data_IF_599082990375
#
_entry.id   IF_599082990375
#
_cell.length_a   1.000
_cell.length_b   1.000
_cell.length_c   1.000
_cell.angle_alpha   90.00
_cell.angle_beta   90.00
_cell.angle_gamma   90.00
#
_symmetry.space_group_name_H-M   'P 1'
#
loop_
_entity.id
_entity.type
_entity.pdbx_description
1 polymer ?
#
# COMPACT_ATOMS: atom_id res chain seq x y z
N UNK A 1 -3.07 6.92 13.32
CA UNK A 1 -3.84 8.04 13.45
C UNK A 1 -3.79 8.01 11.97
N UNK A 2 -2.64 7.98 10.63
CA UNK A 2 -2.59 7.95 9.51
C UNK A 2 -3.50 6.48 8.76
N UNK A 3 -3.51 5.40 9.47
CA UNK A 3 -3.91 4.07 8.61
C UNK A 3 -5.47 4.46 8.48
N UNK A 4 -5.92 4.65 9.79
CA UNK A 4 -7.39 5.04 10.43
C UNK A 4 -8.15 5.89 9.41
N UNK A 5 -7.34 6.98 9.17
CA UNK A 5 -7.96 7.88 8.36
C UNK A 5 -7.64 7.55 6.83
N UNK A 6 -7.04 6.89 6.60
CA UNK A 6 -6.89 5.96 5.29
C UNK A 6 -7.88 4.95 5.14
N UNK A 7 -8.09 3.96 6.10
CA UNK A 7 -8.98 3.22 6.22
C UNK A 7 -10.59 3.84 5.80
N UNK A 8 -10.90 4.98 6.53
CA UNK A 8 -12.27 5.80 6.27
C UNK A 8 -12.22 6.43 5.01
N UNK A 9 -10.83 7.41 4.63
CA UNK A 9 -10.89 7.78 3.40
C UNK A 9 -10.99 6.91 2.05
N UNK A 10 -10.48 5.62 2.36
CA UNK A 10 -10.95 4.51 0.99
C UNK A 10 -11.77 4.21 0.66
N UNK A 11 -12.79 3.81 2.07
CA UNK A 11 -14.18 3.43 2.13
C UNK A 11 -14.65 4.13 1.44
N UNK A 12 -14.84 5.48 1.64
CA UNK A 12 -15.64 6.83 0.94
C UNK A 12 -15.08 7.00 -0.39
N UNK A 13 -14.06 6.56 -0.82
CA UNK A 13 -13.59 6.65 -2.17
C UNK A 13 -14.83 6.77 -3.43
N UNK A 14 -15.07 7.46 -4.33
CA UNK A 14 -15.90 7.02 -5.50
C UNK A 14 -14.92 6.56 -6.81
N UNK A 15 -15.60 5.78 -7.48
CA UNK A 15 -15.67 4.29 -8.44
C UNK A 15 -14.03 4.95 -9.21
N UNK A 16 -13.59 6.48 -9.57
CA UNK A 16 -12.91 6.86 -9.99
C UNK A 16 -11.53 7.27 -9.39
N UNK A 17 -11.63 6.68 -8.15
CA UNK A 17 -10.38 6.83 -7.04
C UNK A 17 -9.84 5.51 -6.80
N UNK A 18 -8.43 5.46 -7.06
CA UNK A 18 -7.80 4.34 -6.72
C UNK A 18 -6.57 4.62 -5.63
N UNK A 19 -6.50 3.91 -4.63
CA UNK A 19 -5.80 4.12 -3.63
C UNK A 19 -4.98 3.60 -3.11
N UNK A 20 -3.41 3.48 -2.56
CA UNK A 20 -2.26 2.42 -2.14
C UNK A 20 -2.15 3.51 -0.50
N UNK A 21 -2.22 2.68 0.27
CA UNK A 21 -0.81 2.96 1.72
C UNK A 21 -0.41 1.78 1.47
N UNK A 22 1.10 2.68 2.15
CA UNK A 22 2.52 2.33 1.74
C UNK A 22 3.06 2.44 2.66
N UNK A 23 3.40 1.64 3.40
CA UNK A 23 4.38 1.31 4.76
C UNK A 23 6.10 1.44 4.43
N UNK A 24 6.58 1.90 4.82
CA UNK A 24 8.60 1.85 4.27
C UNK A 24 9.25 2.38 5.78
N UNK A 25 10.35 2.60 5.09
CA UNK A 25 11.40 3.24 6.11
C UNK A 25 11.97 4.86 5.15
N UNK A 26 12.31 5.64 5.75
CA UNK A 26 12.44 6.66 5.00
C UNK A 26 14.07 6.44 5.01
N UNK A 27 14.82 7.21 4.70
CA UNK A 27 16.67 6.58 4.20
C UNK A 27 17.43 6.84 5.66
N UNK A 28 16.54 7.42 6.72
CA UNK A 28 17.57 7.06 8.08
C UNK A 28 16.67 6.37 8.81
N UNK A 29 15.84 5.21 8.34
CA UNK A 29 15.64 4.51 9.11
C UNK A 29 14.43 4.64 9.58
N UNK A 30 13.91 5.46 9.56
CA UNK A 30 12.24 5.90 10.48
C UNK A 30 11.08 5.33 9.62
N UNK A 31 10.45 4.59 10.24
CA UNK A 31 8.98 4.73 9.58
C UNK A 31 8.10 5.31 9.03
N UNK A 32 7.82 5.68 7.67
CA UNK A 32 7.08 6.17 7.03
C UNK A 32 5.64 6.05 6.73
N UNK A 33 4.78 6.60 6.48
CA UNK A 33 3.46 6.23 5.40
C UNK A 33 3.26 7.21 4.35
N UNK A 34 2.62 6.05 2.78
CA UNK A 34 2.90 7.25 2.10
C UNK A 34 1.79 6.54 1.35
N UNK A 35 0.90 7.54 0.76
CA UNK A 35 -0.37 7.31 0.38
C UNK A 35 -0.17 7.53 -0.93
N UNK A 36 -0.77 6.47 -1.96
CA UNK A 36 -0.47 6.99 -3.46
C UNK A 36 -1.79 7.08 -3.72
N UNK A 37 -2.41 7.76 -4.70
CA UNK A 37 -3.54 7.82 -5.27
C UNK A 37 -3.47 7.80 -7.38
N UNK A 38 -4.70 7.28 -7.32
CA UNK A 38 -4.88 7.46 -8.68
C UNK A 38 -5.89 7.86 -8.66
N UNK A 39 -6.99 9.43 -9.67
CA UNK A 39 -8.06 9.72 -10.09
C UNK A 39 -8.37 9.87 -11.10
N UNK A 40 -9.24 9.19 -11.75
CA UNK A 40 -9.92 9.13 -13.50
C UNK A 40 -10.60 10.19 -13.92
N UNK A 41 -11.03 10.93 -13.76
CA UNK A 41 -12.18 11.68 -13.77
C UNK A 41 -11.64 13.75 -14.47
N UNK A 42 -12.71 13.83 -14.18
CA UNK A 42 -12.04 15.79 -14.24
C UNK A 42 -11.39 16.04 -13.18
N UNK A 43 -10.60 17.11 -13.77
CA UNK A 43 -9.38 17.64 -12.47
C UNK A 43 -10.05 18.47 -11.54
N UNK A 44 -10.97 19.40 -11.45
CA UNK A 44 -11.91 19.83 -10.38
C UNK A 44 -12.23 18.56 -9.28
N UNK A 45 -12.94 17.62 -9.95
CA UNK A 45 -13.67 17.05 -9.04
C UNK A 45 -12.82 16.23 -8.43
N UNK A 46 -11.57 15.60 -9.18
CA UNK A 46 -10.63 15.07 -8.12
C UNK A 46 -9.68 15.59 -7.43
N UNK A 47 -9.85 17.01 -6.98
CA UNK A 47 -8.78 18.27 -6.26
C UNK A 47 -10.51 18.22 -4.93
N UNK A 48 -11.52 18.06 -5.25
CA UNK A 48 -12.33 18.28 -4.22
C UNK A 48 -12.65 16.84 -3.52
N UNK A 49 -12.23 15.46 -3.88
CA UNK A 49 -12.28 14.51 -3.34
C UNK A 49 -10.98 14.29 -2.85
N UNK A 50 -9.76 14.70 -3.59
CA UNK A 50 -8.47 14.44 -2.36
C UNK A 50 -8.38 15.77 -1.25
N UNK A 51 -9.18 16.90 -1.33
CA UNK A 51 -9.05 17.51 -0.61
C UNK A 51 -9.17 17.14 1.12
N UNK A 52 -9.76 16.20 1.63
CA UNK A 52 -9.80 15.66 2.33
C UNK A 52 -8.11 14.89 3.10
N UNK A 53 -7.52 14.52 2.32
CA UNK A 53 -6.33 13.61 2.11
C UNK A 53 -5.51 14.79 2.57
N UNK A 54 -5.48 15.98 1.45
CA UNK A 54 -4.39 17.44 1.71
C UNK A 54 -4.79 17.78 3.28
N UNK A 55 -5.86 18.10 3.53
CA UNK A 55 -5.70 18.99 4.77
C UNK A 55 -5.56 17.95 6.29
N UNK A 56 -5.54 16.66 5.71
CA UNK A 56 -5.11 15.82 6.88
C UNK A 56 -4.06 15.69 7.71
N UNK A 57 -3.39 16.68 8.43
CA UNK A 57 -2.20 16.73 9.48
C UNK A 57 -1.56 17.39 7.99
N UNK A 58 -0.11 17.57 8.60
CA UNK A 58 0.77 18.22 8.09
C UNK A 58 1.70 16.94 6.98
N UNK A 59 1.72 16.61 5.75
CA UNK A 59 2.07 15.28 5.34
C UNK A 59 3.36 16.26 5.46
N UNK A 60 4.86 15.33 5.02
CA UNK A 60 6.34 15.08 5.15
C UNK A 60 6.32 15.91 3.40
N UNK A 61 5.86 15.62 2.60
CA UNK A 61 5.61 15.65 1.01
C UNK A 61 4.18 15.50 0.90
N UNK A 62 4.17 16.51 -0.39
CA UNK A 62 2.85 16.32 -0.85
C UNK A 62 3.00 16.40 -2.92
N UNK A 63 3.20 15.50 -2.94
CA UNK A 63 3.41 15.38 -4.54
C UNK A 63 2.49 14.94 -5.69
N UNK A 64 0.69 15.07 -5.30
CA UNK A 64 -0.36 14.91 -5.67
C UNK A 64 -0.56 16.21 -6.75
N UNK A 65 -0.54 15.78 -7.81
CA UNK A 65 -0.25 16.91 -9.09
C UNK A 65 -1.58 16.02 -10.50
N UNK A 66 -1.79 16.86 -11.22
CA UNK A 66 -2.06 16.01 -12.54
C UNK A 66 -1.17 15.66 -13.81
N UNK A 67 -1.53 14.10 -14.07
CA UNK A 67 -0.26 14.01 -14.64
C UNK A 67 -0.64 12.80 -15.80
N UNK A 68 -0.04 12.45 -16.90
CA UNK A 68 -0.11 11.48 -17.26
C UNK A 68 0.04 10.16 -16.79
N UNK A 69 -1.10 8.88 -16.92
CA UNK A 69 -1.00 7.77 -16.10
C UNK A 69 0.44 7.27 -16.68
N UNK A 70 0.67 7.26 -17.35
CA UNK A 70 2.03 6.66 -17.60
C UNK A 70 3.26 7.39 -16.60
N UNK A 71 3.33 8.18 -16.49
CA UNK A 71 4.17 8.80 -15.39
C UNK A 71 4.17 8.26 -14.18
N UNK A 72 2.68 8.04 -13.72
CA UNK A 72 2.41 7.64 -12.45
C UNK A 72 2.84 5.63 -12.59
N UNK A 73 2.49 4.87 -13.22
CA UNK A 73 3.31 4.04 -13.82
C UNK A 73 4.43 3.63 -13.79
N UNK A 74 5.21 4.55 -14.28
CA UNK A 74 6.60 4.30 -13.90
C UNK A 74 6.93 4.87 -12.64
N UNK A 75 6.74 5.75 -11.90
CA UNK A 75 7.05 6.24 -11.01
C UNK A 75 7.88 5.35 -10.06
N UNK A 76 7.34 4.49 -9.73
CA UNK A 76 8.33 3.01 -9.28
C UNK A 76 9.25 2.40 -9.55
N UNK A 77 9.55 2.92 -11.19
CA UNK A 77 10.37 1.56 -11.82
C UNK A 77 12.64 1.89 -11.06
N UNK A 78 12.32 2.85 -10.68
CA UNK A 78 13.38 3.09 -10.05
C UNK A 78 14.11 2.22 -8.84
N UNK A 79 12.90 2.21 -8.13
CA UNK A 79 12.43 0.87 -6.49
C UNK A 79 13.01 -0.07 -6.48
N UNK A 80 13.12 0.00 -7.94
CA UNK A 80 13.11 -2.11 -8.69
C UNK A 80 14.36 -2.21 -9.45
N UNK A 81 15.42 -1.69 -9.13
CA UNK A 81 16.37 -1.99 -9.69
C UNK A 81 17.20 -3.15 -10.40
N UNK A 82 17.84 -3.66 -11.13
CA UNK A 82 18.35 -5.01 -11.46
C UNK A 82 19.40 -5.54 -10.50
N UNK A 83 19.26 -7.21 -9.93
CA UNK A 83 20.09 -7.51 -9.31
C UNK A 83 20.48 -7.17 -7.53
N UNK A 84 18.52 -7.11 -7.00
CA UNK A 84 18.38 -7.28 -6.45
C UNK A 84 18.09 -8.49 -6.06
N UNK A 85 17.79 -8.77 -4.48
CA UNK A 85 17.06 -10.26 -3.95
C UNK A 85 15.76 -9.83 -3.37
N UNK A 86 14.47 -10.46 -3.93
CA UNK A 86 13.44 -10.61 -3.71
C UNK A 86 12.52 -11.25 -3.00
N UNK A 87 11.81 -11.54 -1.46
CA UNK A 87 11.30 -12.46 -1.34
C UNK A 87 9.85 -11.75 -1.20
N UNK A 88 8.69 -12.18 -1.85
CA UNK A 88 7.07 -11.40 -1.25
C UNK A 88 6.25 -12.33 -0.41
N UNK A 89 5.19 -11.86 0.32
CA UNK A 89 4.12 -12.28 0.52
C UNK A 89 2.58 -11.69 -0.01
N UNK A 90 1.63 -11.80 -0.04
CA UNK A 90 0.30 -11.28 -0.12
C UNK A 90 -0.67 -11.62 0.32
N UNK A 91 -1.41 -11.15 0.58
CA UNK A 91 -3.17 -12.03 1.04
C UNK A 91 -3.98 -10.98 0.83
N UNK A 92 -5.09 -10.91 1.42
CA UNK A 92 -6.28 -10.24 1.38
C UNK A 92 -6.56 -9.58 3.16
N UNK A 93 -6.68 -8.20 3.21
CA UNK A 93 -7.33 -7.84 4.50
C UNK A 93 -8.83 -7.29 3.87
N UNK A 94 -9.70 -7.84 5.02
CA UNK A 94 -11.67 -7.34 4.62
C UNK A 94 -11.27 -5.81 5.03
N UNK A 95 -10.43 -5.57 6.26
CA UNK A 95 -10.67 -4.26 7.11
C UNK A 95 -9.36 -3.72 7.65
N UNK A 96 -8.43 -2.40 7.59
CA UNK A 96 -7.58 -2.26 8.32
C UNK A 96 -7.85 -1.88 9.81
N UNK A 97 -8.51 -3.04 10.78
CA UNK A 97 -8.86 -3.32 12.17
C UNK A 97 -7.58 -2.87 12.50
N UNK A 98 -7.85 -2.05 14.39
CA UNK A 98 -7.19 -1.71 15.18
C UNK A 98 -5.61 -2.59 15.69
N UNK A 99 -6.31 -4.25 15.42
CA UNK A 99 -5.70 -5.10 15.66
C UNK A 99 -4.28 -5.26 14.52
N UNK A 100 -5.07 -5.25 13.22
CA UNK A 100 -4.28 -5.25 11.68
C UNK A 100 -3.17 -3.91 12.33
N UNK A 101 -3.49 -3.11 12.51
CA UNK A 101 -2.90 -1.72 12.40
C UNK A 101 -1.56 -1.71 13.85
N UNK A 102 -2.04 -2.37 15.02
CA UNK A 102 -1.14 -2.80 15.92
C UNK A 102 0.14 -3.87 15.71
N UNK A 103 -0.40 -5.01 14.43
CA UNK A 103 0.65 -5.70 14.34
C UNK A 103 1.75 -4.75 13.36
N UNK A 104 0.94 -4.18 12.14
CA UNK A 104 2.04 -3.29 11.28
C UNK A 104 3.00 -2.51 12.33
N UNK A 105 2.18 -1.81 13.09
CA UNK A 105 3.66 -0.83 13.73
C UNK A 105 4.12 -1.58 14.87
N UNK A 106 3.95 -2.80 14.97
CA UNK A 106 5.03 -3.65 15.66
C UNK A 106 6.55 -4.25 14.74
N UNK A 107 5.52 -4.64 13.59
CA UNK A 107 6.93 -4.87 12.56
C UNK A 107 7.45 -4.28 11.88
N UNK A 108 7.34 -2.96 11.03
CA UNK A 108 7.89 -1.81 10.46
C UNK A 108 8.95 -1.51 11.13
N UNK A 109 8.83 -0.95 11.99
CA UNK A 109 10.41 -0.70 13.07
C UNK A 109 11.47 -1.41 12.75
N UNK A 110 11.39 -2.83 12.59
CA UNK A 110 12.56 -3.87 12.57
C UNK A 110 12.18 -4.72 10.96
N UNK A 111 11.67 -3.75 9.86
CA UNK A 111 11.97 -4.01 8.75
C UNK A 111 13.87 -4.43 8.54
N UNK A 112 14.16 -5.24 7.76
CA UNK A 112 15.26 -5.41 7.31
C UNK A 112 16.13 -4.48 6.25
N UNK A 113 15.50 -3.64 5.83
CA UNK A 113 15.75 -2.69 4.28
C UNK A 113 14.76 -1.82 4.27
N UNK A 114 15.54 -0.60 4.21
CA UNK A 114 14.97 0.64 3.71
C UNK A 114 14.45 0.58 2.37
N UNK A 115 14.83 -0.76 1.66
CA UNK A 115 14.21 -0.87 -0.05
C UNK A 115 13.00 -1.85 0.22
N UNK A 116 12.10 -2.17 1.34
CA UNK A 116 11.23 -3.28 1.49
C UNK A 116 9.98 -2.43 2.12
N UNK A 117 8.79 -3.22 1.77
CA UNK A 117 7.44 -2.36 2.34
C UNK A 117 6.54 -2.98 2.34
N UNK A 118 5.53 -2.69 2.66
CA UNK A 118 4.35 -2.96 3.08
C UNK A 118 3.23 -2.43 2.41
N UNK A 119 2.53 -2.47 1.66
CA UNK A 119 1.56 -2.09 0.55
C UNK A 119 0.12 -2.90 1.04
N UNK A 120 -1.00 -1.59 0.60
CA UNK A 120 -2.15 -1.82 1.05
C UNK A 120 -3.07 -1.40 0.17
N UNK A 121 -3.49 -1.77 -1.21
CA UNK A 121 -4.39 -1.38 -2.03
C UNK A 121 -5.62 -1.74 -2.20
N UNK A 122 -6.50 -0.67 -2.13
CA UNK A 122 -7.88 -1.00 -1.51
C UNK A 122 -8.60 -1.64 -2.84
N UNK A 123 -9.19 -2.75 -2.94
CA UNK A 123 -10.10 -2.99 -3.90
C UNK A 123 -11.61 -3.14 -3.91
N UNK A 124 -12.52 -1.71 -4.80
CA UNK A 124 -13.32 -1.42 -4.73
C UNK A 124 -14.01 -1.33 -5.83
N UNK A 125 -15.29 -0.34 -5.62
CA UNK A 125 -15.99 0.30 -7.36
C UNK A 125 -16.07 -0.79 -8.09
N UNK A 126 -15.67 -0.51 -9.47
CA UNK A 126 -16.51 -1.69 -10.48
C UNK A 126 -16.01 -2.94 -10.31
N UNK A 127 -14.83 -2.88 -10.00
CA UNK A 127 -13.84 -4.17 -9.72
C UNK A 127 -14.96 -5.07 -8.37
N UNK A 128 -15.43 -4.61 -7.62
CA UNK A 128 -15.98 -5.16 -6.88
C UNK A 128 -17.67 -6.01 -7.03
N UNK A 129 -17.90 -5.19 -7.93
CA UNK A 129 -19.33 -5.34 -8.84
C UNK A 129 -19.46 -6.12 -9.63
N UNK A 130 -18.24 -7.09 -10.16
CA UNK A 130 -18.44 -7.71 -11.11
C UNK A 130 -18.47 -9.51 -10.09
N UNK A 131 -19.30 -9.87 -10.97
CA UNK A 131 -19.66 -11.90 -9.88
C UNK A 131 -18.47 -12.45 -10.27
N UNK A 132 -17.56 -13.08 -9.01
CA UNK A 132 -16.55 -13.97 -8.37
C UNK A 132 -16.73 -14.96 -9.83
N UNK A 133 -17.55 -15.20 -10.52
CA UNK A 133 -17.74 -16.55 -11.45
C UNK A 133 -17.38 -15.81 -13.16
N UNK A 134 -17.40 -14.58 -13.04
CA UNK A 134 -17.60 -14.10 -14.04
C UNK A 134 -16.02 -13.55 -15.18
N UNK A 135 -15.11 -13.31 -14.26
CA UNK A 135 -13.44 -13.91 -14.74
C UNK A 135 -12.50 -15.09 -14.66
N UNK A 136 -11.44 -15.15 -14.54
CA UNK A 136 -10.84 -16.13 -13.68
C UNK A 136 -9.92 -15.73 -12.29
N UNK A 137 -10.24 -13.95 -12.63
CA UNK A 137 -9.83 -13.33 -11.16
C UNK A 137 -10.85 -13.35 -10.27
N UNK A 138 -11.09 -14.24 -9.03
CA UNK A 138 -12.12 -14.32 -8.24
C UNK A 138 -12.57 -13.71 -6.58
N UNK A 139 -11.27 -13.09 -6.95
CA UNK A 139 -11.20 -11.82 -5.45
C UNK A 139 -12.16 -10.32 -5.51
N UNK A 140 -13.35 -10.75 -5.54
CA UNK A 140 -14.20 -9.45 -5.77
C UNK A 140 -14.62 -8.84 -4.78
N UNK A 141 -14.44 -9.36 -3.44
CA UNK A 141 -15.14 -8.70 -2.21
C UNK A 141 -14.66 -7.19 -2.25
N UNK A 142 -14.98 -6.24 -1.78
CA UNK A 142 -14.15 -4.78 -0.91
C UNK A 142 -13.07 -5.10 0.33
N UNK A 143 -12.15 -4.74 -0.21
CA UNK A 143 -11.02 -5.21 0.52
C UNK A 143 -9.61 -4.67 0.25
N UNK A 144 -8.63 -5.09 1.02
CA UNK A 144 -7.24 -4.56 0.61
C UNK A 144 -6.48 -5.54 -0.11
N UNK A 145 -5.74 -5.39 -1.32
CA UNK A 145 -4.48 -6.44 -1.92
C UNK A 145 -3.51 -5.57 -0.47
N UNK A 146 -2.91 -7.11 0.66
CA UNK A 146 -2.09 -7.09 1.37
C UNK A 146 -0.34 -7.29 0.82
N UNK A 147 0.32 -6.62 0.47
CA UNK A 147 1.47 -7.03 0.31
C UNK A 147 3.18 -6.73 0.64
N UNK A 148 3.49 -7.59 1.80
CA UNK A 148 4.95 -7.42 2.05
C UNK A 148 5.74 -7.94 0.94
N UNK A 149 6.51 -6.65 0.65
CA UNK A 149 7.55 -6.63 -0.31
C UNK A 149 9.39 -6.69 0.55
N UNK A 150 9.84 -7.56 0.50
CA UNK A 150 11.25 -7.70 1.30
C UNK A 150 12.09 -7.79 -0.02
N UNK A 151 13.17 -6.67 -0.17
CA UNK A 151 14.23 -6.24 -1.28
C UNK A 151 15.45 -6.26 -0.26
N UNK A 152 16.96 -6.83 -0.67
CA UNK A 152 17.99 -6.73 -0.13
C UNK A 152 18.89 -6.64 -1.63
N UNK A 153 19.78 -6.60 -0.86
CA UNK A 153 21.22 -6.25 -2.08
C UNK A 153 22.43 -7.64 -1.54
N UNK A 154 22.58 -7.99 -0.58
CA UNK A 154 23.79 -8.67 0.12
C UNK A 154 22.91 -10.21 0.48
N UNK A 155 23.56 -11.16 -0.17
CA UNK A 155 23.30 -12.41 -0.19
C UNK A 155 22.74 -13.06 1.52
N UNK A 156 23.66 -12.56 2.21
CA UNK A 156 23.88 -12.67 3.77
C UNK A 156 22.60 -12.21 4.30
N UNK A 157 22.23 -10.78 3.82
CA UNK A 157 20.45 -10.71 4.78
C UNK A 157 19.40 -11.54 4.29
N UNK A 158 19.47 -12.27 3.34
CA UNK A 158 18.29 -13.05 2.77
C UNK A 158 17.86 -13.66 3.82
N UNK A 159 18.26 -14.71 4.93
CA UNK A 159 17.42 -15.35 6.27
C UNK A 159 16.76 -14.27 6.79
N UNK A 160 17.35 -13.19 6.78
CA UNK A 160 16.56 -12.06 7.74
C UNK A 160 15.30 -11.43 7.01
N UNK A 161 15.47 -10.96 6.09
CA UNK A 161 14.81 -10.76 5.51
C UNK A 161 13.23 -11.84 4.87
N UNK A 162 13.81 -12.77 4.48
CA UNK A 162 12.78 -13.69 4.81
C UNK A 162 11.91 -14.07 5.73
N UNK A 163 12.84 -14.66 6.98
CA UNK A 163 11.77 -14.35 8.06
C UNK A 163 11.14 -13.50 8.78
N UNK A 164 11.62 -12.09 8.31
CA UNK A 164 10.57 -11.09 8.75
C UNK A 164 9.55 -10.75 7.86
N UNK A 165 9.52 -11.46 6.68
CA UNK A 165 8.44 -11.43 5.66
C UNK A 165 7.04 -12.37 5.96
N UNK A 166 7.72 -13.62 6.52
CA UNK A 166 7.08 -14.80 6.88
C UNK A 166 6.63 -14.42 8.33
N UNK A 167 7.17 -14.02 9.50
CA UNK A 167 6.68 -13.79 10.52
C UNK A 167 5.84 -12.72 10.82
N UNK A 168 5.89 -11.68 9.93
CA UNK A 168 4.74 -10.49 9.40
C UNK A 168 3.78 -11.20 8.90
N UNK A 169 3.64 -11.85 7.87
CA UNK A 169 2.59 -12.37 7.21
C UNK A 169 1.50 -13.45 7.83
N UNK A 170 2.50 -14.33 8.43
CA UNK A 170 1.83 -14.94 9.49
C UNK A 170 0.75 -14.16 11.05
N UNK A 171 1.62 -13.47 11.49
CA UNK A 171 1.13 -12.59 12.52
C UNK A 171 -0.11 -11.59 11.70
N UNK A 172 -0.35 -11.39 10.69
CA UNK A 172 -1.49 -10.48 10.05
C UNK A 172 -2.53 -11.65 9.19
N UNK A 173 -2.41 -13.02 9.67
CA UNK A 173 -3.48 -13.99 9.51
C UNK A 173 -4.61 -13.67 10.00
N UNK A 174 -4.66 -13.62 11.58
CA UNK A 174 -6.22 -13.96 11.89
C UNK A 174 -6.86 -12.04 11.60
N UNK A 175 -6.53 -11.21 10.84
CA UNK A 175 -6.85 -9.91 10.59
C UNK A 175 -7.38 -10.28 8.89
#
# INVERSE_FOLDING_TARGET
>A
VVLRFYDEFAKAAPDELSTVASLGLNPVGEPVVSIVVCYCGPIDEGEQVLHPLRIFQSPVDDSIQPMPYTVLQSARDQGFPSGRLHYWKSGWLRDLTDGAIQTLMQFIPQMPSTASGVGMQQMHGVASRIAPSATAFPHRAEQYDFLILSQWSDANDSDHSIEWTRALFQAMQPH
#
